data_IF_071854932015
#
_entry.id   IF_071854932015
#
_cell.length_a   1.000
_cell.length_b   1.000
_cell.length_c   1.000
_cell.angle_alpha   90.00
_cell.angle_beta   90.00
_cell.angle_gamma   90.00
#
_symmetry.space_group_name_H-M   'P 1'
#
loop_
_entity.id
_entity.type
_entity.pdbx_description
1 polymer ?
#
# COMPACT_ATOMS: atom_id res chain seq x y z
N UNK A 1 47.80 20.24 0.16
CA UNK A 1 46.65 20.92 1.02
C UNK A 1 45.36 20.01 0.42
N UNK A 2 44.72 18.81 1.41
CA UNK A 2 43.37 18.41 1.06
C UNK A 2 42.28 19.39 1.22
N UNK A 3 41.44 19.20 0.00
CA UNK A 3 40.01 20.28 0.29
C UNK A 3 38.89 19.55 0.36
N UNK A 4 39.02 18.23 0.47
CA UNK A 4 37.81 17.24 0.76
C UNK A 4 37.36 16.70 1.97
N UNK A 5 37.84 16.92 2.98
CA UNK A 5 37.57 16.59 4.35
C UNK A 5 36.71 17.68 5.12
N UNK A 6 36.52 18.71 4.37
CA UNK A 6 35.06 19.13 5.44
C UNK A 6 33.54 19.59 5.09
N UNK A 7 33.51 18.34 3.80
CA UNK A 7 31.74 18.91 3.15
C UNK A 7 31.02 17.33 4.23
N UNK A 8 31.37 16.59 4.65
CA UNK A 8 30.86 15.43 6.30
C UNK A 8 31.03 15.95 7.34
N UNK A 9 31.37 17.45 7.74
CA UNK A 9 30.81 18.21 9.08
C UNK A 9 29.23 18.03 9.83
N UNK A 10 28.62 17.10 9.54
CA UNK A 10 27.84 16.80 9.92
C UNK A 10 27.33 18.03 11.44
N UNK A 11 26.44 18.99 11.22
CA UNK A 11 25.64 19.26 12.38
C UNK A 11 25.44 18.82 13.88
N UNK A 12 26.58 18.90 14.68
CA UNK A 12 26.02 17.76 15.82
C UNK A 12 25.00 18.75 16.55
N UNK A 13 23.91 17.98 16.52
CA UNK A 13 22.40 18.38 17.54
C UNK A 13 21.19 17.99 17.40
N UNK A 14 20.94 17.41 16.44
CA UNK A 14 19.61 17.24 15.64
C UNK A 14 19.29 15.25 16.52
N UNK A 15 18.63 15.37 17.41
CA UNK A 15 18.25 13.71 17.65
C UNK A 15 18.19 13.17 16.06
N UNK A 16 18.52 11.73 15.73
CA UNK A 16 18.09 11.12 14.58
C UNK A 16 16.16 11.08 15.37
N UNK A 17 16.02 11.12 13.55
CA UNK A 17 14.28 11.09 13.45
C UNK A 17 13.81 9.44 13.72
N UNK A 18 12.60 9.73 15.04
CA UNK A 18 12.07 8.76 15.36
C UNK A 18 11.61 7.58 14.18
N UNK A 19 11.35 6.74 14.23
CA UNK A 19 10.87 5.22 13.21
C UNK A 19 9.80 6.14 12.72
N UNK A 20 8.77 6.35 13.60
CA UNK A 20 7.22 7.32 13.67
C UNK A 20 7.10 8.59 12.62
N UNK A 21 8.58 9.48 13.07
CA UNK A 21 8.68 10.49 12.19
C UNK A 21 9.25 10.57 10.88
N UNK A 22 9.83 9.16 10.74
CA UNK A 22 10.47 9.07 8.93
C UNK A 22 9.40 8.18 8.39
N UNK A 23 8.73 7.69 9.07
CA UNK A 23 7.49 6.91 8.27
C UNK A 23 6.39 8.11 8.00
N UNK A 24 6.14 8.95 8.76
CA UNK A 24 5.45 10.08 8.66
C UNK A 24 5.83 10.62 6.83
N UNK A 25 7.22 11.03 6.85
CA UNK A 25 8.00 11.87 5.93
C UNK A 25 7.52 11.15 4.99
N UNK A 26 7.82 9.88 5.03
CA UNK A 26 7.45 8.56 3.77
C UNK A 26 5.79 9.04 2.95
N UNK A 27 5.24 8.69 4.05
CA UNK A 27 3.61 9.22 3.84
C UNK A 27 3.92 10.20 2.93
N UNK A 28 4.02 11.37 3.60
CA UNK A 28 3.93 12.75 2.78
C UNK A 28 4.38 12.55 1.61
N UNK A 29 5.34 12.52 1.49
CA UNK A 29 6.24 12.02 0.04
C UNK A 29 5.47 11.28 -1.02
N UNK A 30 5.09 10.06 -0.18
CA UNK A 30 4.48 9.46 -1.11
C UNK A 30 3.03 10.33 -1.64
N UNK A 31 1.87 10.87 -0.86
CA UNK A 31 0.98 12.04 -1.08
C UNK A 31 1.33 12.82 -1.76
N UNK A 32 2.51 13.51 -1.77
CA UNK A 32 3.01 14.27 -3.07
C UNK A 32 3.39 13.76 -4.09
N UNK A 33 3.88 12.45 -4.34
CA UNK A 33 4.33 11.88 -5.10
C UNK A 33 2.87 11.50 -6.45
N UNK A 34 2.22 11.01 -5.32
CA UNK A 34 0.94 10.28 -6.27
C UNK A 34 -0.01 11.61 -6.75
N UNK A 35 -0.42 12.78 -5.94
CA UNK A 35 -0.93 14.16 -6.94
C UNK A 35 -0.27 14.70 -7.86
N UNK A 36 1.38 14.36 -7.86
CA UNK A 36 2.73 14.99 -9.22
C UNK A 36 1.87 13.69 -10.16
N UNK A 37 1.95 12.37 -9.95
CA UNK A 37 1.37 11.67 -11.22
C UNK A 37 -0.39 12.05 -11.17
N UNK A 38 -1.07 12.25 -10.51
CA UNK A 38 -2.22 12.69 -11.28
C UNK A 38 -2.17 13.58 -12.20
N UNK A 39 -1.40 15.13 -11.80
CA UNK A 39 -1.67 15.86 -12.45
C UNK A 39 -0.54 15.92 -13.93
N UNK A 40 0.35 14.84 -13.93
CA UNK A 40 1.08 14.36 -15.12
C UNK A 40 -0.16 13.51 -16.38
N UNK A 41 -0.73 12.63 -15.76
CA UNK A 41 -1.90 12.36 -16.69
C UNK A 41 -2.89 13.27 -17.38
N UNK A 42 -3.53 14.07 -16.32
CA UNK A 42 -4.11 15.12 -16.88
C UNK A 42 -3.37 15.51 -18.16
N UNK A 43 -1.73 16.34 -17.79
CA UNK A 43 -1.25 16.94 -18.96
C UNK A 43 -1.28 15.79 -20.30
N UNK A 44 -0.61 14.20 -20.08
CA UNK A 44 -1.26 13.58 -21.08
C UNK A 44 -2.16 13.52 -21.60
N UNK A 45 -3.38 13.60 -21.43
CA UNK A 45 -4.66 13.96 -22.22
C UNK A 45 -4.71 15.08 -22.67
N UNK A 46 -4.16 16.24 -21.98
CA UNK A 46 -4.22 17.65 -23.06
C UNK A 46 -3.41 17.00 -24.23
N UNK A 47 -1.84 16.79 -23.86
CA UNK A 47 -1.42 16.31 -25.07
C UNK A 47 -1.91 15.42 -26.37
N UNK A 48 -2.57 14.63 -25.56
CA UNK A 48 -3.13 13.25 -26.70
C UNK A 48 -4.42 14.17 -27.29
N UNK A 49 -5.08 15.16 -26.92
CA UNK A 49 -5.69 15.87 -27.63
C UNK A 49 -5.65 16.96 -28.20
N UNK A 50 -4.45 17.06 -28.03
CA UNK A 50 -3.93 18.39 -29.19
C UNK A 50 -3.13 17.59 -29.98
N UNK A 51 -2.69 16.26 -30.03
CA UNK A 51 -2.30 15.74 -30.99
C UNK A 51 -3.62 15.37 -32.09
N UNK A 52 -4.60 14.63 -31.55
CA UNK A 52 -5.40 14.54 -32.28
C UNK A 52 -6.47 15.27 -33.16
N UNK A 53 -6.55 16.94 -32.22
CA UNK A 53 -6.70 18.02 -33.18
C UNK A 53 -6.68 18.61 -34.43
N UNK A 54 -5.01 18.10 -34.08
CA UNK A 54 -3.80 19.08 -35.21
C UNK A 54 -3.39 17.78 -36.30
N UNK A 55 -3.81 16.40 -36.08
CA UNK A 55 -3.05 15.48 -37.06
C UNK A 55 -3.14 15.43 -37.97
N UNK A 56 -4.44 15.94 -38.78
CA UNK A 56 -5.12 16.17 -40.02
C UNK A 56 -4.28 17.59 -40.35
N UNK A 57 -4.31 18.48 -39.95
CA UNK A 57 -4.44 20.19 -40.03
C UNK A 57 -2.81 20.38 -39.93
N UNK A 58 -2.01 20.47 -38.63
CA UNK A 58 -0.58 20.63 -38.60
C UNK A 58 -0.02 19.89 -37.81
N UNK A 59 0.54 18.86 -39.25
CA UNK A 59 1.34 17.91 -38.54
C UNK A 59 2.76 17.94 -37.62
N UNK A 60 3.28 19.12 -38.02
CA UNK A 60 4.31 19.59 -37.25
C UNK A 60 3.77 20.08 -35.33
N UNK A 61 2.62 20.68 -35.95
CA UNK A 61 2.35 20.78 -33.82
C UNK A 61 1.48 19.47 -33.29
N UNK A 62 1.31 18.97 -33.83
CA UNK A 62 0.64 16.98 -33.35
C UNK A 62 2.04 16.08 -32.94
N UNK A 63 3.12 16.62 -33.97
CA UNK A 63 4.20 15.93 -33.54
C UNK A 63 5.33 16.49 -32.26
N UNK A 64 4.85 17.77 -31.63
CA UNK A 64 5.32 18.51 -31.02
C UNK A 64 4.30 17.96 -29.80
N UNK A 65 3.23 18.06 -29.89
CA UNK A 65 2.42 17.58 -28.38
C UNK A 65 2.64 15.86 -27.85
N UNK A 66 2.84 15.13 -29.08
CA UNK A 66 3.41 13.45 -28.89
C UNK A 66 4.85 13.67 -28.44
N UNK A 67 5.64 14.66 -28.71
CA UNK A 67 7.36 14.60 -27.97
C UNK A 67 6.68 14.95 -26.31
N UNK A 68 5.77 16.14 -26.02
CA UNK A 68 5.88 16.46 -24.73
C UNK A 68 4.95 15.25 -23.61
N UNK A 69 3.78 14.37 -24.70
CA UNK A 69 3.41 13.18 -24.08
C UNK A 69 3.94 12.29 -23.57
N UNK A 70 5.38 11.83 -24.61
CA UNK A 70 6.42 10.95 -24.03
C UNK A 70 7.28 11.31 -23.32
N UNK A 71 7.75 12.73 -22.76
CA UNK A 71 8.07 12.73 -21.86
C UNK A 71 7.59 13.01 -20.21
N UNK A 72 6.23 13.19 -20.44
CA UNK A 72 5.43 13.12 -19.31
C UNK A 72 5.26 11.59 -18.83
N UNK A 73 4.97 10.64 -19.77
CA UNK A 73 4.59 9.13 -19.82
C UNK A 73 5.78 8.80 -18.84
N UNK A 74 7.89 8.96 -19.86
CA UNK A 74 8.64 8.96 -19.16
C UNK A 74 9.01 9.93 -17.37
N UNK A 75 8.51 10.64 -17.37
CA UNK A 75 7.88 10.91 -15.65
C UNK A 75 7.61 10.44 -14.79
N UNK A 76 6.30 9.96 -15.26
CA UNK A 76 5.14 9.19 -14.62
C UNK A 76 6.07 7.54 -14.30
N UNK A 77 6.61 7.29 -15.65
CA UNK A 77 7.06 6.04 -14.85
C UNK A 77 8.46 5.81 -13.92
N UNK A 78 8.96 7.30 -13.72
CA UNK A 78 10.11 7.44 -13.00
C UNK A 78 9.24 7.52 -11.46
N UNK A 79 8.14 8.21 -10.97
CA UNK A 79 7.51 8.35 -10.40
C UNK A 79 6.58 7.23 -9.47
N UNK A 80 6.65 6.59 -10.54
CA UNK A 80 5.96 4.94 -9.92
C UNK A 80 7.00 4.14 -9.53
N UNK A 81 7.96 4.10 -10.01
CA UNK A 81 9.08 3.23 -9.61
C UNK A 81 9.81 3.57 -8.22
N UNK A 82 9.61 4.93 -8.24
CA UNK A 82 10.00 5.63 -7.08
C UNK A 82 8.92 5.64 -5.51
N UNK A 83 7.54 5.71 -6.39
CA UNK A 83 6.35 5.39 -5.10
C UNK A 83 6.91 3.63 -4.60
N UNK A 84 6.71 2.93 -5.39
CA UNK A 84 7.02 1.70 -5.46
C UNK A 84 8.23 1.03 -4.23
N UNK A 85 9.39 2.08 -4.53
CA UNK A 85 10.56 2.04 -3.48
C UNK A 85 10.62 2.67 -2.25
N UNK A 86 9.44 3.55 -1.98
CA UNK A 86 9.28 4.26 -0.68
C UNK A 86 8.00 3.87 0.04
N UNK A 87 7.24 2.75 -0.58
CA UNK A 87 6.17 1.85 0.28
C UNK A 87 6.96 0.29 0.67
N UNK A 88 7.83 0.22 -0.21
CA UNK A 88 9.19 -1.37 0.60
C UNK A 88 10.17 -0.52 1.81
N UNK A 89 10.24 0.30 1.50
CA UNK A 89 11.12 1.09 2.36
C UNK A 89 9.99 1.86 3.78
N UNK A 90 8.97 2.55 3.60
CA UNK A 90 7.90 2.14 4.38
C UNK A 90 7.51 1.20 5.31
N UNK A 91 7.39 0.37 4.85
CA UNK A 91 6.88 -1.05 5.17
C UNK A 91 8.32 -1.99 6.26
N UNK A 92 9.43 -1.84 5.12
CA UNK A 92 11.06 -2.23 5.99
C UNK A 92 10.93 -1.90 7.33
N UNK A 93 10.05 0.15 7.88
CA UNK A 93 10.43 0.21 8.86
C UNK A 93 9.93 -0.18 9.95
N UNK A 94 8.30 -0.32 9.40
CA UNK A 94 7.38 -0.50 9.81
C UNK A 94 7.05 -1.74 10.36
N UNK A 95 7.79 -2.58 9.64
CA UNK A 95 8.47 -4.51 10.55
C UNK A 95 9.27 -4.15 11.66
N UNK A 96 10.71 -2.94 10.87
CA UNK A 96 11.73 -2.94 12.28
C UNK A 96 11.53 -2.12 13.54
N UNK A 97 10.27 -1.40 13.21
CA UNK A 97 9.49 -1.10 14.71
C UNK A 97 9.08 -2.09 15.60
N UNK A 98 8.09 -2.76 15.01
CA UNK A 98 7.41 -4.16 15.51
C UNK A 98 8.46 -4.84 16.20
N UNK A 99 9.82 -5.04 14.98
CA UNK A 99 10.32 -6.32 15.65
C UNK A 99 11.03 -5.94 17.15
N UNK A 100 11.52 -4.09 16.83
CA UNK A 100 12.11 -3.59 17.97
C UNK A 100 11.20 -3.10 19.21
N UNK A 101 10.07 -3.62 19.14
CA UNK A 101 9.07 -3.70 20.56
C UNK A 101 8.85 -5.12 21.11
N UNK A 102 8.85 -5.80 19.82
CA UNK A 102 8.82 -6.86 20.50
C UNK A 102 10.11 -7.55 21.60
N UNK A 103 11.31 -7.23 20.73
CA UNK A 103 12.73 -7.55 21.66
C UNK A 103 12.77 -7.11 22.56
N UNK A 104 12.28 -5.62 22.85
CA UNK A 104 11.91 -4.83 24.32
C UNK A 104 11.13 -5.64 25.19
N UNK A 105 10.16 -6.16 24.67
CA UNK A 105 9.15 -6.40 25.53
C UNK A 105 9.78 -8.31 26.02
N UNK A 106 10.25 -9.13 24.85
CA UNK A 106 10.77 -10.08 25.27
C UNK A 106 12.75 -9.95 26.29
N UNK A 107 12.89 -8.94 25.97
CA UNK A 107 14.16 -8.44 27.06
C UNK A 107 13.60 -8.52 28.34
N UNK A 108 12.25 -7.18 28.72
CA UNK A 108 11.46 -6.96 29.97
C UNK A 108 11.56 -8.43 30.63
N UNK A 109 10.43 -8.99 29.69
CA UNK A 109 9.87 -10.21 30.37
C UNK A 109 11.74 -11.50 31.07
N UNK A 110 12.63 -11.64 30.25
CA UNK A 110 13.90 -11.97 31.03
C UNK A 110 14.21 -11.29 31.87
N UNK A 111 13.90 -10.28 32.30
CA UNK A 111 15.12 -9.16 33.46
C UNK A 111 13.60 -9.46 34.49
N UNK A 112 12.11 -9.85 34.05
CA UNK A 112 11.22 -10.09 35.04
C UNK A 112 11.52 -11.14 35.95
N UNK A 113 12.11 -12.63 34.64
CA UNK A 113 12.47 -14.05 34.91
C UNK A 113 13.33 -13.85 35.79
N UNK A 114 14.58 -13.14 35.65
CA UNK A 114 15.89 -12.92 36.46
C UNK A 114 15.45 -12.56 37.81
N UNK A 115 14.89 -11.55 38.04
CA UNK A 115 14.09 -11.04 39.33
C UNK A 115 13.58 -12.40 40.48
N UNK A 116 12.55 -12.87 39.45
CA UNK A 116 11.78 -13.75 40.21
C UNK A 116 12.98 -15.14 40.60
N UNK A 117 13.55 -15.43 39.75
CA UNK A 117 14.85 -16.92 39.84
C UNK A 117 15.64 -16.25 40.89
N UNK A 118 16.47 -15.18 40.87
CA UNK A 118 16.82 -14.77 41.87
C UNK A 118 16.43 -14.62 43.37
N UNK A 119 15.01 -14.35 43.44
CA UNK A 119 14.37 -14.73 44.88
C UNK A 119 13.73 -16.26 44.95
N UNK A 120 14.42 -16.97 44.40
CA UNK A 120 14.06 -18.24 44.42
C UNK A 120 15.82 -18.93 45.11
N UNK A 121 15.63 -19.13 46.31
CA UNK A 121 16.90 -20.06 46.89
C UNK A 121 16.84 -21.34 45.96
N UNK A 122 18.44 -21.64 45.74
CA UNK A 122 18.90 -22.27 45.15
C UNK A 122 17.91 -23.94 45.28
N UNK A 123 17.97 -24.05 46.81
CA UNK A 123 17.15 -25.53 47.54
C UNK A 123 15.40 -25.84 47.00
N UNK A 124 15.08 -24.65 46.56
CA UNK A 124 13.36 -24.13 45.84
C UNK A 124 13.76 -24.64 44.57
N UNK A 125 14.77 -24.67 44.03
CA UNK A 125 14.65 -24.51 42.44
C UNK A 125 15.50 -26.43 42.39
N UNK A 126 16.41 -26.50 43.38
CA UNK A 126 16.24 -28.13 43.27
C UNK A 126 14.85 -28.98 43.13
N UNK A 127 14.32 -28.70 44.08
CA UNK A 127 12.39 -29.49 44.52
C UNK A 127 11.98 -29.19 43.11
N UNK A 128 11.92 -27.82 42.42
CA UNK A 128 11.30 -27.45 41.36
C UNK A 128 11.42 -28.39 40.06
N UNK A 129 13.43 -28.75 40.19
CA UNK A 129 13.59 -29.24 39.17
C UNK A 129 13.30 -30.63 39.42
N UNK A 130 13.21 -31.71 40.05
CA UNK A 130 12.58 -32.57 40.12
C UNK A 130 10.71 -33.11 40.27
N UNK A 131 10.09 -31.91 40.30
CA UNK A 131 9.10 -31.81 40.33
C UNK A 131 8.53 -32.00 38.12
N UNK A 132 9.13 -30.55 38.24
CA UNK A 132 9.42 -30.40 36.65
C UNK A 132 9.77 -31.52 35.49
N UNK A 133 10.58 -32.68 36.02
CA UNK A 133 11.27 -33.70 35.16
C UNK A 133 10.10 -34.45 35.92
N UNK A 134 9.54 -34.61 36.55
CA UNK A 134 8.28 -35.64 36.82
C UNK A 134 6.75 -35.59 36.23
N UNK A 135 6.29 -33.73 36.36
CA UNK A 135 6.00 -33.43 35.47
C UNK A 135 5.72 -33.19 33.59
N UNK A 136 6.91 -33.44 33.40
CA UNK A 136 7.82 -33.61 31.71
C UNK A 136 7.42 -34.86 31.41
N UNK A 137 7.76 -35.94 32.28
CA UNK A 137 7.60 -37.29 32.29
C UNK A 137 6.34 -37.69 32.13
N UNK A 138 5.33 -37.18 33.27
CA UNK A 138 3.97 -37.53 32.81
C UNK A 138 3.51 -36.80 31.81
N UNK A 139 3.87 -35.75 31.21
CA UNK A 139 2.84 -34.63 30.15
C UNK A 139 3.73 -35.62 28.81
N UNK A 140 4.79 -36.04 28.58
CA UNK A 140 5.36 -37.31 27.85
C UNK A 140 4.09 -38.51 27.34
N UNK A 141 4.20 -38.78 29.16
CA UNK A 141 3.42 -40.28 28.99
C UNK A 141 1.63 -39.90 28.47
N UNK A 142 1.42 -38.45 28.79
CA UNK A 142 0.26 -38.09 28.29
C UNK A 142 0.13 -37.89 27.40
N UNK A 143 1.55 -37.06 26.30
CA UNK A 143 1.27 -36.74 24.69
C UNK A 143 1.30 -38.37 24.29
N UNK A 144 2.25 -39.46 24.68
CA UNK A 144 2.27 -40.61 24.30
C UNK A 144 1.34 -41.15 24.06
N UNK A 145 0.09 -41.35 24.95
CA UNK A 145 -1.18 -42.06 25.34
C UNK A 145 -2.17 -41.03 24.18
N UNK A 146 -1.96 -40.00 24.23
CA UNK A 146 -2.86 -39.05 23.48
C UNK A 146 -2.39 -39.58 22.05
N UNK A 147 -1.24 -39.31 21.55
CA UNK A 147 -0.55 -39.38 20.42
C UNK A 147 -1.04 -40.86 19.53
N UNK A 148 -1.06 -42.02 20.52
CA UNK A 148 -0.94 -43.08 20.28
C UNK A 148 -2.28 -43.96 20.30
N UNK A 149 -3.47 -42.82 20.95
CA UNK A 149 -4.70 -43.27 20.80
C UNK A 149 -5.48 -41.81 20.17
N UNK A 150 -4.97 -41.39 19.43
CA UNK A 150 -5.10 -39.92 18.51
C UNK A 150 -4.27 -40.44 17.59
N UNK A 151 -4.33 -41.08 16.70
CA UNK A 151 -3.83 -41.51 15.47
C UNK A 151 -3.39 -39.96 14.55
N UNK A 152 -2.41 -39.13 14.95
CA UNK A 152 -2.46 -37.30 15.00
C UNK A 152 -1.42 -37.37 13.60
N UNK A 153 -1.55 -38.38 12.87
CA UNK A 153 -0.45 -38.55 11.84
C UNK A 153 -1.23 -38.47 10.29
N UNK A 154 -2.61 -37.74 10.36
CA UNK A 154 -3.28 -37.76 9.06
C UNK A 154 -1.78 -36.63 8.63
N UNK A 155 -1.28 -37.25 7.72
CA UNK A 155 -0.57 -36.58 6.27
C UNK A 155 -1.74 -35.44 5.93
N UNK A 156 -1.59 -34.03 6.16
CA UNK A 156 -2.20 -33.14 5.33
C UNK A 156 -2.15 -33.45 3.76
N UNK A 157 -3.47 -33.76 3.37
CA UNK A 157 -3.04 -34.21 1.48
C UNK A 157 -2.62 -32.84 0.74
N UNK A 158 -1.84 -32.71 0.16
CA UNK A 158 -2.02 -31.49 -0.68
C UNK A 158 -2.74 -31.24 -1.75
N UNK A 159 -3.13 -32.47 -1.85
CA UNK A 159 -4.13 -32.11 -3.22
C UNK A 159 -5.62 -31.95 -2.33
N UNK A 160 -6.01 -32.33 -1.43
CA UNK A 160 -7.30 -31.36 -0.19
C UNK A 160 -7.14 -30.17 -0.42
N UNK A 161 -5.71 -29.69 0.30
CA UNK A 161 -5.78 -28.67 0.29
C UNK A 161 -5.69 -27.06 -1.11
N UNK A 162 -5.21 -28.39 -2.24
CA UNK A 162 -5.24 -27.38 -3.95
C UNK A 162 -6.33 -27.24 -4.20
N UNK A 163 -7.55 -27.97 -4.00
CA UNK A 163 -8.80 -28.27 -4.73
C UNK A 163 -9.62 -27.10 -3.16
N UNK A 164 -9.41 -27.18 -2.48
CA UNK A 164 -9.82 -26.07 -1.54
C UNK A 164 -9.15 -24.78 -2.24
N UNK A 165 -8.24 -24.25 -2.51
CA UNK A 165 -7.52 -23.07 -2.77
C UNK A 165 -8.08 -22.97 -4.19
N UNK A 166 -8.71 -23.76 -5.47
CA UNK A 166 -8.92 -23.95 -6.24
C UNK A 166 -10.44 -23.44 -6.37
N UNK A 167 -11.59 -23.88 -4.72
CA UNK A 167 -12.45 -23.24 -4.80
C UNK A 167 -12.76 -22.02 -4.27
N UNK A 168 -11.18 -21.18 -3.76
CA UNK A 168 -11.87 -20.33 -3.18
C UNK A 168 -11.52 -18.96 -4.25
N UNK A 169 -10.31 -19.68 -5.23
CA UNK A 169 -10.28 -18.73 -6.65
C UNK A 169 -11.18 -18.49 -7.37
N UNK A 170 -12.29 -19.03 -7.83
CA UNK A 170 -13.80 -19.88 -8.45
C UNK A 170 -14.59 -18.27 -7.55
N UNK A 171 -14.59 -18.85 -6.40
CA UNK A 171 -15.73 -18.19 -5.91
C UNK A 171 -15.40 -16.44 -5.85
N UNK A 172 -14.19 -15.91 -6.16
CA UNK A 172 -13.26 -14.49 -6.25
C UNK A 172 -13.92 -14.19 -7.81
N UNK A 173 -13.24 -15.18 -8.78
CA UNK A 173 -13.82 -15.00 -9.86
C UNK A 173 -15.08 -14.31 -10.05
N UNK A 174 -16.02 -15.46 -9.82
CA UNK A 174 -17.38 -15.23 -9.88
C UNK A 174 -18.19 -14.27 -9.19
N UNK A 175 -17.64 -13.63 -7.97
CA UNK A 175 -17.54 -12.15 -7.65
C UNK A 175 -17.76 -11.02 -8.64
N UNK A 176 -16.01 -11.60 -8.78
CA UNK A 176 -15.81 -10.44 -9.94
C UNK A 176 -16.41 -10.48 -10.80
N UNK A 177 -17.21 -11.51 -11.54
CA UNK A 177 -17.99 -11.71 -12.63
C UNK A 177 -19.41 -11.33 -12.85
N UNK A 178 -20.06 -11.40 -11.81
CA UNK A 178 -21.33 -11.44 -11.35
C UNK A 178 -21.55 -9.75 -10.77
N UNK A 179 -20.04 -9.10 -10.88
CA UNK A 179 -19.97 -6.95 -11.64
C UNK A 179 -21.09 -6.84 -10.88
N UNK A 180 -21.31 -6.70 -9.32
CA UNK A 180 -22.12 -6.23 -8.21
C UNK A 180 -21.62 -4.65 -8.61
N UNK A 181 -22.05 -3.70 -9.30
CA UNK A 181 -22.50 -2.44 -9.54
C UNK A 181 -23.87 -2.65 -8.48
N UNK A 182 -23.78 -1.45 -7.62
CA UNK A 182 -25.69 -1.34 -6.65
C UNK A 182 -26.20 -1.29 -7.78
N UNK A 183 -27.23 -1.94 -7.51
CA UNK A 183 -27.97 -1.91 -8.77
C UNK A 183 -29.16 -0.33 -8.36
N UNK A 184 -29.21 0.39 -9.35
CA UNK A 184 -30.13 1.22 -9.08
C UNK A 184 -30.92 0.99 -9.70
N UNK A 185 -32.25 1.14 -8.80
CA UNK A 185 -34.10 0.48 -9.33
C UNK A 185 -34.36 1.28 -9.91
N UNK A 186 -34.20 1.38 -11.29
CA UNK A 186 -34.84 2.13 -12.16
C UNK A 186 -35.79 1.23 -12.92
N UNK A 187 -36.84 0.93 -12.24
CA UNK A 187 -37.60 0.08 -13.44
C UNK A 187 -38.13 0.81 -14.58
N UNK A 188 -38.27 0.10 -15.93
CA UNK A 188 -38.58 0.68 -17.32
C UNK A 188 -39.89 1.36 -17.19
N UNK A 189 -39.98 2.57 -17.70
CA UNK A 189 -40.90 3.15 -18.19
C UNK A 189 -41.85 2.79 -18.95
N UNK A 190 -43.50 2.34 -18.90
CA UNK A 190 -43.79 1.65 -19.79
C UNK A 190 -44.07 3.17 -21.10
N UNK A 191 -44.50 2.19 -22.43
CA UNK A 191 -44.26 2.96 -23.48
C UNK A 191 -45.60 3.92 -23.70
N UNK A 192 -45.58 5.66 -23.06
CA UNK A 192 -46.48 6.31 -24.17
C UNK A 192 -46.70 6.53 -25.26
N UNK A 193 -47.62 5.77 -25.88
CA UNK A 193 -47.45 6.84 -27.08
C UNK A 193 -48.52 7.69 -27.45
N UNK A 194 -48.14 8.70 -27.88
CA UNK A 194 -48.70 10.01 -28.08
C UNK A 194 -47.98 10.34 -29.56
N UNK A 195 -49.13 10.83 -30.56
CA UNK A 195 -48.83 10.87 -31.51
C UNK A 195 -48.06 12.49 -32.21
N UNK A 196 -47.66 12.99 -33.08
CA UNK A 196 -46.37 14.01 -34.05
C UNK A 196 -46.99 15.60 -34.16
N UNK A 197 -46.52 16.66 -33.57
CA UNK A 197 -46.68 17.64 -33.60
C UNK A 197 -45.55 18.26 -33.54
N UNK A 198 -44.80 18.99 -34.78
CA UNK A 198 -44.20 20.25 -35.55
C UNK A 198 -43.73 20.78 -34.60
N UNK A 199 -42.54 21.14 -34.86
CA UNK A 199 -41.83 22.14 -35.13
C UNK A 199 -40.85 23.12 -34.42
N UNK A 200 -39.47 23.18 -34.59
CA UNK A 200 -38.65 24.59 -34.27
C UNK A 200 -37.93 24.52 -33.03
N UNK A 201 -37.76 25.08 -33.32
CA UNK A 201 -35.84 25.79 -33.39
C UNK A 201 -34.66 25.05 -32.76
N UNK A 202 -33.52 25.84 -33.59
CA UNK A 202 -31.65 26.00 -32.75
C UNK A 202 -31.90 26.80 -31.66
N UNK A 203 -30.73 26.21 -31.05
CA UNK A 203 -29.73 27.05 -30.70
C UNK A 203 -28.24 26.56 -30.00
N UNK A 204 -27.10 26.56 -30.49
CA UNK A 204 -26.20 26.81 -30.42
C UNK A 204 -25.37 27.41 -28.91
N UNK A 205 -24.64 26.66 -28.09
CA UNK A 205 -23.80 27.88 -27.80
C UNK A 205 -22.60 27.29 -26.79
N UNK A 206 -21.47 27.78 -27.39
CA UNK A 206 -20.26 27.05 -26.56
C UNK A 206 -20.32 27.86 -25.38
N UNK A 207 -19.00 27.46 -24.08
CA UNK A 207 -18.78 27.58 -22.93
C UNK A 207 -17.59 27.00 -22.91
N UNK A 208 -16.58 27.97 -23.21
CA UNK A 208 -14.85 27.37 -22.55
C UNK A 208 -14.24 28.71 -21.91
N UNK A 209 -13.60 28.02 -20.62
CA UNK A 209 -12.43 28.22 -19.92
C UNK A 209 -12.85 29.62 -18.52
N UNK A 210 -12.62 28.48 -17.32
CA UNK A 210 -12.76 29.32 -16.17
C UNK A 210 -11.25 28.53 -15.37
N UNK A 211 -10.53 28.08 -15.55
CA UNK A 211 -9.37 27.43 -15.12
C UNK A 211 -8.12 28.91 -14.28
N UNK A 212 -8.16 29.60 -13.04
CA UNK A 212 -6.99 29.85 -13.11
C UNK A 212 -7.32 30.60 -11.51
N UNK A 213 -7.89 30.02 -10.53
CA UNK A 213 -8.56 30.69 -9.25
C UNK A 213 -8.35 29.26 -8.25
N UNK A 214 -7.54 27.80 -8.42
CA UNK A 214 -7.26 27.10 -7.51
C UNK A 214 -6.08 27.45 -6.64
N UNK A 215 -6.65 27.31 -5.32
CA UNK A 215 -5.05 28.26 -4.18
C UNK A 215 -4.57 26.76 -3.83
N UNK A 216 -4.35 25.85 -4.15
CA UNK A 216 -4.32 24.64 -4.41
C UNK A 216 -2.60 24.65 -5.20
N UNK A 217 -2.88 25.11 -6.29
CA UNK A 217 -2.04 25.44 -7.98
C UNK A 217 -0.77 26.53 -7.23
N UNK A 218 -1.19 27.17 -6.73
CA UNK A 218 -0.23 28.22 -5.92
C UNK A 218 0.96 27.74 -5.50
N UNK A 219 0.42 27.01 -3.99
CA UNK A 219 1.61 25.99 -3.12
C UNK A 219 2.24 25.04 -3.93
N UNK A 220 1.92 24.23 -4.68
CA UNK A 220 2.62 23.23 -5.75
C UNK A 220 3.72 24.16 -6.47
N UNK A 221 3.46 25.58 -7.14
CA UNK A 221 4.41 26.21 -7.84
C UNK A 221 5.43 26.62 -6.63
N UNK A 222 5.54 27.25 -5.46
CA UNK A 222 6.36 27.88 -4.77
C UNK A 222 7.36 26.97 -3.97
N UNK A 223 7.19 25.61 -4.44
CA UNK A 223 8.37 23.93 -3.75
C UNK A 223 8.89 23.96 -4.86
N UNK A 224 9.12 24.38 -6.28
CA UNK A 224 9.61 24.28 -7.28
C UNK A 224 10.72 25.51 -7.82
N UNK A 225 11.00 25.90 -6.69
CA UNK A 225 12.13 26.89 -6.62
C UNK A 225 13.19 27.09 -5.67
#
# INVERSE_FOLDING_TARGET
>A
MSFFGKLFSGKKGEPAPTPSEAIQKLRDIENMLTKKQEFLEKKIEVEIDTARKNGTKNKRAAIQALKRKKRYEKQLQQIDGTLSTIEMQREALENANTNAEVLKTMKKASDALKVTHKDMNIDDVHDLMDDIAEQNDIANEISNAVSSAVGFGQDIDEDELEKELEELEQEELDKELLGVQPETDELPEVPSTDLPAKAKEKEKKKAAVAEEDDPDMKELMSWAN
#
